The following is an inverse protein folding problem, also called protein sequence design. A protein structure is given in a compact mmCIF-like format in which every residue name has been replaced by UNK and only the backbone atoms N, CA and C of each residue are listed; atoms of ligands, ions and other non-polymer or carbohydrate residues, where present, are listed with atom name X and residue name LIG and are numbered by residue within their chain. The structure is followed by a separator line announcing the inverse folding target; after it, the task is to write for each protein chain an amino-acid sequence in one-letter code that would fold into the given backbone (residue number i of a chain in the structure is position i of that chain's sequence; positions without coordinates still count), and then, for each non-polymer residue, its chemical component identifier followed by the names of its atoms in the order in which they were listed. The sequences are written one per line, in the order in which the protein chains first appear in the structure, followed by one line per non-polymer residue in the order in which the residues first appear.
data_IF_505590525094
#
_entry.id   IF_505590525094
#
_cell.length_a   1.000
_cell.length_b   1.000
_cell.length_c   1.000
_cell.angle_alpha   90.00
_cell.angle_beta   90.00
_cell.angle_gamma   90.00
#
_symmetry.space_group_name_H-M   'P 1'
#
loop_
_entity.id
_entity.type
_entity.pdbx_description
1 polymer ?
#
# COMPACT_ATOMS: atom_id res chain seq x y z
N UNK A 1 29.44 19.30 -41.13
CA UNK A 1 28.46 18.77 -41.21
C UNK A 1 28.72 18.10 -40.23
N UNK A 2 27.95 18.44 -38.87
CA UNK A 2 27.42 17.73 -37.67
C UNK A 2 26.22 17.11 -38.13
N UNK A 3 25.88 15.40 -37.73
CA UNK A 3 24.82 14.64 -37.43
C UNK A 3 24.00 15.30 -36.61
N UNK A 4 22.74 15.76 -37.24
CA UNK A 4 21.41 15.70 -36.88
C UNK A 4 21.34 14.78 -35.97
N UNK A 5 20.95 14.77 -34.34
CA UNK A 5 20.16 14.33 -33.11
C UNK A 5 18.32 13.49 -34.00
N UNK A 6 18.79 12.54 -33.50
CA UNK A 6 16.95 12.05 -33.63
C UNK A 6 16.66 12.69 -32.77
N UNK A 7 14.82 12.01 -32.92
CA UNK A 7 13.81 12.35 -32.44
C UNK A 7 13.86 11.36 -31.08
N UNK A 8 13.49 12.18 -30.11
CA UNK A 8 13.27 12.03 -28.62
C UNK A 8 12.76 10.78 -28.18
N UNK A 9 13.29 9.76 -27.87
CA UNK A 9 12.92 8.35 -27.61
C UNK A 9 11.91 8.89 -26.42
N UNK A 10 10.75 8.32 -26.41
CA UNK A 10 9.96 8.89 -25.68
C UNK A 10 10.22 7.63 -24.77
N UNK A 11 10.60 8.07 -23.19
CA UNK A 11 10.14 7.62 -21.97
C UNK A 11 9.29 7.18 -22.00
N UNK A 12 9.12 5.19 -22.31
CA UNK A 12 7.60 4.73 -22.27
C UNK A 12 7.57 5.03 -20.61
N UNK A 13 6.33 5.33 -20.50
CA UNK A 13 6.26 5.41 -18.92
C UNK A 13 5.81 4.17 -18.35
N UNK A 14 6.85 3.40 -17.55
CA UNK A 14 6.76 2.04 -16.36
C UNK A 14 5.46 2.97 -15.83
N UNK A 15 4.18 2.46 -16.29
CA UNK A 15 3.52 2.59 -14.75
C UNK A 15 3.97 1.61 -14.34
N UNK A 16 4.01 2.59 -13.02
CA UNK A 16 3.88 1.61 -11.51
C UNK A 16 3.37 1.01 -11.36
N UNK A 17 3.88 0.13 -10.90
CA UNK A 17 3.17 -1.62 -10.99
C UNK A 17 2.56 -1.43 -9.60
N UNK A 18 1.08 -1.59 -9.72
CA UNK A 18 0.41 -1.41 -8.60
C UNK A 18 0.31 -2.82 -7.63
N UNK A 19 1.09 -2.85 -6.16
CA UNK A 19 1.39 -4.00 -5.78
C UNK A 19 0.60 -3.31 -4.31
N UNK A 20 0.07 -4.56 -3.38
CA UNK A 20 -0.74 -4.36 -2.33
C UNK A 20 0.39 -3.10 -1.28
N UNK A 21 -0.89 -2.76 -0.22
CA UNK A 21 -0.49 -2.38 1.15
C UNK A 21 -0.65 -3.31 2.10
N UNK A 22 0.80 -3.54 2.72
CA UNK A 22 0.41 -4.51 3.77
C UNK A 22 0.22 -3.52 5.08
N UNK A 23 -1.18 -3.53 5.72
CA UNK A 23 -1.45 -2.48 7.60
C UNK A 23 -1.19 -3.60 8.36
N UNK A 24 -0.28 -3.02 9.86
CA UNK A 24 -0.30 -4.14 10.64
C UNK A 24 -1.01 -3.03 11.75
N UNK A 25 -1.97 -3.27 12.65
CA UNK A 25 -2.26 -2.64 13.26
C UNK A 25 -2.88 -3.61 14.99
N UNK A 26 -2.49 -3.45 15.73
CA UNK A 26 -3.09 -4.46 17.02
C UNK A 26 -2.90 -5.63 16.79
N UNK A 27 -1.85 -6.26 16.60
CA UNK A 27 -1.66 -7.68 16.32
C UNK A 27 -2.45 -8.32 14.95
N UNK A 28 -2.53 -7.53 14.07
CA UNK A 28 -3.66 -7.34 13.20
C UNK A 28 -2.85 -7.36 11.95
N UNK A 29 -3.42 -7.88 10.78
CA UNK A 29 -2.33 -7.60 9.46
C UNK A 29 -3.70 -7.56 8.58
N UNK A 30 -3.93 -6.49 7.39
CA UNK A 30 -4.90 -6.26 7.15
C UNK A 30 -4.10 -5.74 4.97
N UNK A 31 -4.61 -7.07 4.25
CA UNK A 31 -3.69 -6.36 2.73
C UNK A 31 -4.78 -5.71 2.32
N UNK A 32 -4.48 -4.39 1.73
CA UNK A 32 -4.97 -3.67 0.24
C UNK A 32 -4.62 -4.16 -1.02
N UNK A 33 -5.47 -4.37 -1.63
CA UNK A 33 -4.71 -3.92 -2.94
C UNK A 33 -5.52 -4.61 -3.91
N UNK A 34 -5.24 -4.90 -5.54
CA UNK A 34 -5.73 -5.33 -6.23
C UNK A 34 -6.21 -6.49 -6.07
N UNK A 35 -7.36 -6.84 -6.40
CA UNK A 35 -8.11 -8.38 -6.33
C UNK A 35 -7.66 -9.50 -6.52
N UNK A 36 -7.06 -9.48 -8.12
CA UNK A 36 -5.99 -10.96 -7.98
C UNK A 36 -4.95 -10.96 -7.61
N UNK A 37 -4.28 -10.12 -6.57
CA UNK A 37 -3.21 -10.21 -5.63
C UNK A 37 -3.93 -10.52 -4.29
N UNK A 38 -4.84 -9.80 -3.86
CA UNK A 38 -5.51 -10.44 -2.70
C UNK A 38 -6.01 -12.32 -2.66
N UNK A 39 -6.08 -12.74 -4.12
CA UNK A 39 -7.65 -13.88 -4.04
C UNK A 39 -5.96 -14.75 -3.78
N UNK A 40 -4.82 -14.48 -4.63
CA UNK A 40 -3.87 -15.30 -4.09
C UNK A 40 -3.01 -15.28 -2.92
N UNK A 41 -2.92 -14.41 -1.98
CA UNK A 41 -2.83 -14.18 -1.03
C UNK A 41 -3.57 -15.06 -0.08
N UNK A 42 -5.07 -15.18 -0.39
CA UNK A 42 -6.07 -15.47 0.28
C UNK A 42 -5.35 -16.76 0.48
N UNK A 43 -5.38 -17.39 -0.98
CA UNK A 43 -5.03 -18.73 -1.10
C UNK A 43 -3.89 -19.26 0.13
N UNK A 44 -2.58 -18.36 -0.61
CA UNK A 44 -1.59 -19.05 0.06
C UNK A 44 -1.55 -18.95 1.72
N UNK A 45 -2.17 -17.76 2.36
CA UNK A 45 -1.96 -18.07 3.70
C UNK A 45 -3.46 -19.26 4.31
N UNK A 46 -4.70 -19.45 3.58
CA UNK A 46 -5.17 -20.78 3.73
C UNK A 46 -4.72 -22.07 3.46
N UNK A 47 -4.03 -21.93 2.49
CA UNK A 47 -3.39 -23.18 2.11
C UNK A 47 -2.34 -23.35 3.75
N UNK A 48 -1.78 -22.26 3.89
CA UNK A 48 -0.59 -22.14 5.07
C UNK A 48 -1.76 -22.48 6.82
N UNK A 49 -2.62 -22.84 6.66
CA UNK A 49 -3.21 -23.20 7.67
C UNK A 49 -3.97 -21.83 8.46
N UNK A 50 -4.00 -20.49 7.92
CA UNK A 50 -4.27 -19.48 8.00
C UNK A 50 -5.64 -18.90 8.16
N UNK A 51 -6.30 -18.68 9.25
CA UNK A 51 -7.83 -18.30 9.38
C UNK A 51 -8.05 -16.75 8.49
N UNK A 52 -8.67 -16.37 7.09
CA UNK A 52 -8.70 -15.06 6.68
C UNK A 52 -10.04 -14.54 6.94
N UNK A 53 -9.75 -13.12 6.83
CA UNK A 53 -11.56 -12.40 7.13
C UNK A 53 -11.36 -11.51 5.71
N UNK A 54 -11.46 -12.17 4.50
CA UNK A 54 -12.09 -11.20 3.35
C UNK A 54 -13.02 -10.56 3.21
N UNK A 55 -12.70 -9.67 2.45
CA UNK A 55 -13.78 -8.02 2.66
C UNK A 55 -13.74 -8.29 1.11
N UNK A 56 -15.34 -8.06 0.32
CA UNK A 56 -15.40 -7.58 -1.23
C UNK A 56 -16.04 -6.02 -0.68
N UNK A 57 -15.97 -5.46 -2.54
CA UNK A 57 -16.25 -4.40 -2.80
C UNK A 57 -17.89 -3.83 -2.31
N UNK A 58 -18.02 -2.87 -2.47
CA UNK A 58 -19.39 -2.29 -2.72
C UNK A 58 -20.41 -3.14 -1.31
N UNK A 59 -19.71 -3.50 -0.15
CA UNK A 59 -20.46 -4.27 0.60
C UNK A 59 -21.07 -6.03 -0.14
N UNK A 60 -20.60 -6.29 -1.29
CA UNK A 60 -20.89 -7.73 -1.70
C UNK A 60 -20.38 -8.81 -0.86
N UNK A 61 -21.05 -10.41 -0.97
CA UNK A 61 -20.70 -11.17 -0.79
C UNK A 61 -20.37 -11.58 -1.92
N UNK A 62 -19.27 -13.41 -0.99
CA UNK A 62 -18.30 -13.91 -1.61
C UNK A 62 -19.36 -15.19 -3.24
N UNK A 63 -20.37 -14.87 -3.02
CA UNK A 63 -21.21 -16.05 -3.92
C UNK A 63 -21.62 -14.74 -4.99
N UNK A 64 -21.60 -13.33 -4.68
CA UNK A 64 -22.26 -13.20 -5.42
C UNK A 64 -21.47 -11.97 -7.16
N UNK A 65 -22.26 -12.29 -8.28
CA UNK A 65 -21.60 -11.91 -9.39
C UNK A 65 -20.78 -10.90 -9.59
N UNK A 66 -19.39 -11.10 -9.59
CA UNK A 66 -18.66 -9.71 -9.76
C UNK A 66 -17.92 -9.87 -8.53
N UNK A 67 -18.38 -9.77 -7.50
CA UNK A 67 -17.56 -9.76 -6.67
C UNK A 67 -15.91 -10.26 -6.57
N UNK A 68 -15.14 -9.33 -6.35
CA UNK A 68 -14.10 -8.52 -5.97
C UNK A 68 -13.33 -8.71 -4.98
N UNK A 69 -11.92 -8.98 -4.26
CA UNK A 69 -11.82 -9.00 -2.94
C UNK A 69 -11.54 -7.57 -3.11
N UNK A 70 -12.11 -6.78 -1.84
CA UNK A 70 -11.52 -5.54 -1.25
C UNK A 70 -10.15 -5.67 -0.23
N UNK A 71 -10.32 -6.30 0.63
CA UNK A 71 -9.02 -6.49 1.52
C UNK A 71 -8.63 -8.45 1.71
N UNK A 72 -8.09 -8.18 2.54
CA UNK A 72 -7.49 -9.78 3.05
C UNK A 72 -6.86 -9.58 4.87
N UNK A 73 -7.58 -9.77 5.55
CA UNK A 73 -7.80 -9.88 7.25
C UNK A 73 -7.21 -10.73 7.47
N UNK A 74 -6.19 -10.87 8.52
CA UNK A 74 -5.57 -11.77 9.63
C UNK A 74 -5.68 -11.12 11.22
N UNK A 75 -5.20 -12.65 11.88
CA UNK A 75 -5.03 -12.32 13.45
C UNK A 75 -3.79 -12.48 13.58
N UNK A 76 -2.85 -12.25 12.67
CA UNK A 76 -1.50 -12.22 13.10
C UNK A 76 -0.64 -11.00 12.65
N UNK A 77 0.67 -11.17 13.66
CA UNK A 77 1.75 -9.81 13.72
C UNK A 77 2.11 -9.93 12.69
N UNK A 78 3.08 -8.99 12.73
CA UNK A 78 3.65 -8.38 11.42
C UNK A 78 5.09 -9.73 11.15
N UNK A 79 5.18 -10.24 11.71
CA UNK A 79 6.49 -11.51 11.91
C UNK A 79 5.56 -12.83 11.43
N UNK A 80 4.51 -13.38 12.11
CA UNK A 80 4.08 -14.57 11.92
C UNK A 80 3.17 -14.09 10.77
N UNK A 81 2.79 -13.15 9.94
CA UNK A 81 2.05 -12.92 9.03
C UNK A 81 3.36 -13.36 7.90
N UNK A 82 4.34 -13.06 7.98
CA UNK A 82 5.20 -13.20 6.83
C UNK A 82 5.90 -14.37 6.86
N UNK A 83 5.91 -15.18 8.33
CA UNK A 83 6.64 -16.16 7.92
C UNK A 83 5.63 -17.13 7.40
N UNK A 84 4.11 -16.95 7.83
CA UNK A 84 2.83 -17.88 7.24
C UNK A 84 2.38 -17.60 5.74
N UNK A 85 3.00 -16.33 4.97
CA UNK A 85 3.14 -16.13 3.52
C UNK A 85 4.31 -17.05 2.77
N UNK A 86 5.26 -16.74 3.52
CA UNK A 86 6.13 -18.09 2.81
C UNK A 86 6.29 -19.10 3.13
N UNK A 87 5.40 -19.82 4.17
CA UNK A 87 4.94 -21.09 4.32
C UNK A 87 4.13 -21.48 3.39
N UNK A 88 2.99 -20.88 2.88
CA UNK A 88 2.18 -20.76 2.37
C UNK A 88 2.72 -21.02 0.26
N UNK A 89 3.89 -19.97 0.36
CA UNK A 89 4.55 -20.25 -1.20
C UNK A 89 5.61 -21.47 -0.99
N UNK A 90 5.82 -22.13 0.05
CA UNK A 90 6.21 -23.64 0.01
C UNK A 90 5.55 -24.59 -0.34
N UNK A 91 4.46 -24.35 0.34
CA UNK A 91 3.24 -25.75 0.43
C UNK A 91 3.06 -25.66 -0.81
N UNK A 92 2.76 -24.42 -2.00
CA UNK A 92 2.31 -24.92 -2.94
C UNK A 92 3.29 -24.64 -3.95
N UNK A 93 4.53 -25.12 -3.64
CA UNK A 93 5.75 -24.81 -4.92
C UNK A 93 5.73 -26.60 -5.18
N UNK A 94 5.57 -26.70 -6.93
CA UNK A 94 5.61 -28.07 -7.25
C UNK A 94 7.25 -28.16 -7.34
N UNK A 95 7.81 -29.39 -6.42
CA UNK A 95 9.12 -29.85 -6.15
C UNK A 95 9.12 -30.42 -7.55
N UNK A 96 10.81 -29.98 -8.54
CA UNK A 96 10.78 -30.56 -9.47
C UNK A 96 11.40 -32.81 -8.84
N UNK A 97 11.00 -33.16 -10.08
CA UNK A 97 11.24 -34.71 -9.64
C UNK A 97 12.96 -35.19 -9.93
N UNK A 98 13.31 -34.33 -10.95
CA UNK A 98 14.70 -34.74 -11.09
C UNK A 98 15.74 -33.72 -10.64
N UNK A 99 16.56 -33.93 -9.56
CA UNK A 99 17.28 -33.17 -9.11
C UNK A 99 18.83 -32.65 -10.00
N UNK A 100 18.53 -32.96 -10.77
CA UNK A 100 20.06 -32.73 -12.14
C UNK A 100 20.25 -31.24 -12.82
N UNK A 101 19.42 -30.12 -12.01
CA UNK A 101 19.36 -28.80 -12.53
C UNK A 101 19.44 -27.90 -11.11
N UNK A 102 20.05 -27.02 -10.80
CA UNK A 102 19.44 -25.86 -9.83
C UNK A 102 17.97 -25.98 -9.21
N UNK A 103 18.38 -26.03 -8.08
CA UNK A 103 17.44 -25.97 -7.36
C UNK A 103 16.78 -24.84 -6.78
N UNK A 104 15.64 -24.17 -7.07
CA UNK A 104 15.14 -22.25 -6.62
C UNK A 104 14.39 -22.55 -5.25
N UNK A 105 15.21 -22.37 -4.42
CA UNK A 105 13.86 -22.40 -3.40
C UNK A 105 12.55 -21.20 -3.61
N UNK A 106 11.09 -22.02 -3.80
CA UNK A 106 9.80 -21.29 -3.64
C UNK A 106 10.36 -19.68 -2.75
N UNK A 107 9.39 -19.03 -3.83
CA UNK A 107 9.43 -17.64 -2.97
C UNK A 107 8.47 -17.36 -3.07
N UNK A 108 7.53 -16.05 -2.20
CA UNK A 108 5.91 -15.84 -2.44
C UNK A 108 6.28 -14.81 -3.84
N UNK A 109 4.92 -14.42 -4.80
CA UNK A 109 4.84 -13.94 -5.78
C UNK A 109 5.33 -12.70 -5.54
N UNK A 110 6.35 -12.34 -7.05
CA UNK A 110 6.91 -10.95 -6.81
C UNK A 110 6.12 -9.57 -6.23
N UNK A 111 5.04 -9.92 -6.47
CA UNK A 111 4.10 -8.43 -5.85
C UNK A 111 4.09 -8.55 -4.39
N UNK A 112 4.18 -9.93 -3.49
CA UNK A 112 3.75 -9.85 -2.67
C UNK A 112 5.02 -9.44 -1.65
N UNK A 113 6.53 -9.78 -2.57
CA UNK A 113 7.79 -9.16 -2.37
C UNK A 113 7.79 -8.06 -2.40
N UNK A 114 7.47 -7.44 -3.18
CA UNK A 114 7.14 -6.01 -3.57
C UNK A 114 6.03 -5.33 -2.70
N UNK A 115 5.18 -6.18 -1.56
CA UNK A 115 4.32 -5.27 -1.34
C UNK A 115 4.97 -4.50 -0.10
N UNK A 116 3.90 -3.11 0.24
CA UNK A 116 4.81 -2.36 0.77
C UNK A 116 4.00 -2.02 2.61
N UNK A 117 5.07 -1.83 3.31
CA UNK A 117 4.34 -2.12 4.70
C UNK A 117 4.56 -1.27 5.54
N UNK A 118 3.27 -0.68 6.59
CA UNK A 118 3.11 0.04 7.39
C UNK A 118 2.74 -0.81 8.71
N UNK A 119 3.09 -0.12 9.73
CA UNK A 119 2.41 0.14 11.31
C UNK A 119 2.20 0.98 11.93
N UNK A 120 1.04 0.87 12.80
CA UNK A 120 0.71 2.21 12.99
C UNK A 120 1.34 2.15 14.82
N UNK A 121 1.74 3.33 14.95
CA UNK A 121 2.40 3.74 15.97
C UNK A 121 1.71 4.56 16.99
N UNK A 122 0.95 4.52 17.66
CA UNK A 122 0.43 4.92 18.64
C UNK A 122 0.78 6.72 19.15
N UNK A 123 2.26 6.25 19.10
CA UNK A 123 3.01 7.76 20.19
C UNK A 123 3.81 8.67 18.84
N UNK A 124 3.78 7.88 17.33
CA UNK A 124 4.14 8.62 16.50
C UNK A 124 3.77 9.93 16.40
N UNK A 125 5.22 11.04 16.58
CA UNK A 125 5.23 12.51 16.35
C UNK A 125 4.48 13.23 15.41
N UNK A 126 3.14 14.07 15.59
CA UNK A 126 2.60 14.75 14.64
C UNK A 126 2.99 16.30 14.31
N UNK A 127 2.88 16.85 13.11
CA UNK A 127 3.28 18.05 12.64
C UNK A 127 1.99 18.75 11.76
N UNK A 128 1.19 19.10 12.50
CA UNK A 128 -0.41 19.57 12.09
C UNK A 128 -1.30 19.75 13.32
N UNK A 129 -2.70 20.04 13.12
CA UNK A 129 -4.05 19.94 13.53
C UNK A 129 -4.06 18.77 14.36
N UNK A 130 -3.80 17.47 14.10
CA UNK A 130 -4.47 16.21 14.98
C UNK A 130 -3.14 15.65 16.25
N UNK A 131 -3.80 15.10 16.92
CA UNK A 131 -3.26 14.15 17.92
C UNK A 131 -1.85 13.07 17.25
N UNK A 132 -1.14 12.70 18.16
CA UNK A 132 -0.32 11.43 17.83
C UNK A 132 -0.75 10.73 17.99
N UNK A 133 0.00 9.76 16.30
CA UNK A 133 -0.99 8.17 16.36
C UNK A 133 -0.45 7.97 14.91
N UNK A 134 0.01 7.72 14.44
CA UNK A 134 0.26 7.72 12.87
C UNK A 134 1.01 6.07 11.69
N UNK A 135 0.62 6.11 10.55
CA UNK A 135 1.51 4.29 9.97
C UNK A 135 2.68 5.52 9.89
N UNK A 136 3.61 4.36 10.47
CA UNK A 136 5.16 4.07 10.01
C UNK A 136 5.32 3.36 8.99
N UNK A 137 6.27 3.70 8.09
CA UNK A 137 6.82 2.46 7.23
C UNK A 137 7.58 1.37 8.18
N UNK A 138 7.43 0.18 7.87
CA UNK A 138 8.08 -0.93 8.09
C UNK A 138 8.74 -1.75 6.98
N UNK A 139 9.67 -2.53 7.40
CA UNK A 139 10.00 -3.64 6.02
C UNK A 139 9.18 -4.19 5.51
N UNK A 140 9.30 -5.14 4.73
CA UNK A 140 8.32 -6.10 4.09
C UNK A 140 8.76 -7.11 3.61
N UNK A 141 8.88 -7.83 2.74
CA UNK A 141 9.04 -9.49 2.86
C UNK A 141 10.65 -9.48 3.16
N UNK A 142 11.12 -10.37 3.83
CA UNK A 142 12.62 -10.68 3.71
C UNK A 142 13.64 -9.28 4.38
N UNK A 143 12.18 -8.63 5.19
CA UNK A 143 12.95 -6.90 5.20
C UNK A 143 13.73 -6.19 4.05
N UNK A 144 13.19 -6.37 3.29
CA UNK A 144 12.83 -5.65 2.08
C UNK A 144 12.30 -3.96 2.49
N UNK A 145 13.16 -3.23 2.20
CA UNK A 145 12.81 -1.50 2.45
C UNK A 145 12.24 -1.36 1.15
N UNK A 146 11.06 -0.70 1.06
CA UNK A 146 10.27 -0.52 0.30
C UNK A 146 9.97 1.20 -0.41
N UNK A 147 10.98 1.60 -0.54
CA UNK A 147 11.21 3.00 -1.20
C UNK A 147 11.27 2.97 -2.60
N UNK A 148 10.59 2.09 -2.89
CA UNK A 148 10.23 2.22 -4.32
C UNK A 148 9.20 3.70 -4.53
N UNK A 149 10.34 4.65 -4.79
CA UNK A 149 9.10 6.08 -5.82
C UNK A 149 8.33 5.82 -6.75
N UNK A 150 7.71 4.65 -7.17
CA UNK A 150 7.17 4.49 -8.51
C UNK A 150 6.10 3.10 -8.07
N UNK A 151 5.17 3.25 -7.19
CA UNK A 151 4.26 2.77 -6.45
C UNK A 151 3.11 3.82 -6.91
N UNK A 152 1.74 3.37 -6.83
CA UNK A 152 0.77 4.14 -6.49
C UNK A 152 0.35 4.77 -4.87
N UNK A 153 -0.05 6.24 -5.05
CA UNK A 153 -0.37 7.06 -3.92
C UNK A 153 -1.85 6.37 -3.43
N UNK A 154 -1.28 6.05 -2.06
CA UNK A 154 -2.57 5.12 -1.14
C UNK A 154 -3.18 6.40 -0.35
N UNK A 155 -4.69 6.16 -1.09
CA UNK A 155 -5.48 7.68 -0.20
C UNK A 155 -6.78 6.50 0.36
N UNK A 156 -6.66 6.38 1.55
CA UNK A 156 -6.89 4.74 2.67
C UNK A 156 -7.62 5.48 3.76
N UNK A 157 -8.76 5.06 4.18
CA UNK A 157 -9.88 4.95 5.54
C UNK A 157 -9.42 4.07 6.09
N UNK A 158 -8.59 4.28 7.28
CA UNK A 158 -7.94 2.70 8.01
C UNK A 158 -9.04 3.23 9.58
N UNK A 159 -8.49 4.07 9.86
CA UNK A 159 -8.53 3.97 11.40
C UNK A 159 -9.53 4.91 12.24
N UNK A 160 -10.36 5.99 11.47
CA UNK A 160 -10.92 6.99 11.46
C UNK A 160 -12.48 7.25 10.45
N UNK A 161 -13.71 7.09 10.59
CA UNK A 161 -14.57 7.08 9.09
C UNK A 161 -14.68 9.07 9.31
N UNK A 162 -13.86 9.94 9.69
CA UNK A 162 -13.90 11.19 9.38
C UNK A 162 -12.56 12.07 8.37
N UNK A 163 -11.54 10.36 8.25
CA UNK A 163 -10.54 10.99 7.95
C UNK A 163 -9.60 9.82 7.19
N UNK A 164 -8.78 10.77 5.87
CA UNK A 164 -8.36 9.74 5.40
C UNK A 164 -6.26 10.06 5.46
N UNK A 165 -5.81 8.81 5.08
CA UNK A 165 -4.67 7.96 5.15
C UNK A 165 -4.13 8.86 4.05
N UNK A 166 -2.91 9.61 3.73
CA UNK A 166 -2.04 9.18 2.62
C UNK A 166 -0.75 8.58 2.82
N UNK A 167 -0.49 7.39 1.68
CA UNK A 167 0.50 6.23 2.12
C UNK A 167 1.34 6.37 0.68
N UNK A 168 2.44 7.12 0.73
CA UNK A 168 3.45 6.77 -0.21
C UNK A 168 4.87 6.91 0.17
N UNK A 169 5.48 7.20 -1.16
CA UNK A 169 7.30 7.35 -0.98
C UNK A 169 7.12 8.67 -0.61
N UNK A 170 8.49 8.75 0.27
CA UNK A 170 9.02 10.28 0.67
C UNK A 170 8.93 11.16 -0.15
N UNK A 171 9.01 11.19 -1.24
CA UNK A 171 9.10 12.11 -2.59
C UNK A 171 7.47 12.40 -2.70
N UNK A 172 6.70 11.55 -2.84
CA UNK A 172 5.23 12.08 -2.46
C UNK A 172 4.49 12.51 -1.98
N UNK A 173 4.91 11.76 -0.62
CA UNK A 173 4.48 12.66 0.85
C UNK A 173 4.46 14.11 0.69
N UNK A 174 6.14 14.48 0.20
CA UNK A 174 6.26 15.54 0.25
C UNK A 174 5.85 16.55 -0.79
N UNK A 175 5.21 15.74 -2.33
CA UNK A 175 4.45 16.71 -2.99
C UNK A 175 3.25 16.51 -2.83
N UNK A 176 2.38 15.90 -2.44
CA UNK A 176 1.17 15.76 -1.94
C UNK A 176 1.26 16.80 -0.79
N UNK A 177 2.12 16.95 0.48
CA UNK A 177 2.18 18.10 1.46
C UNK A 177 2.22 19.26 0.51
N UNK A 178 3.38 19.56 -0.08
CA UNK A 178 2.81 21.02 -0.88
C UNK A 178 1.72 20.80 -1.50
N UNK A 179 1.25 20.12 -2.27
CA UNK A 179 -0.06 19.87 -3.12
C UNK A 179 -1.33 20.58 -1.96
N UNK A 180 -1.88 19.71 -0.64
CA UNK A 180 -2.61 20.61 0.44
C UNK A 180 -2.52 21.43 0.91
N UNK A 181 -0.85 22.38 0.94
CA UNK A 181 -0.83 23.18 1.30
C UNK A 181 -1.39 24.55 0.03
N UNK A 182 -1.25 23.88 -0.89
CA UNK A 182 -1.44 24.90 -1.65
C UNK A 182 -3.26 25.18 -2.34
N UNK A 183 -3.90 24.00 -2.08
CA UNK A 183 -5.51 23.47 -1.86
C UNK A 183 -5.81 24.58 -0.52
N UNK A 184 -5.26 24.40 0.30
CA UNK A 184 -5.67 25.22 1.85
C UNK A 184 -6.03 26.74 1.60
N UNK A 185 -5.57 27.20 0.45
CA UNK A 185 -5.65 28.80 -0.08
C UNK A 185 -6.92 28.90 -0.67
N UNK A 186 -7.87 27.57 -0.71
CA UNK A 186 -9.26 27.92 -1.66
C UNK A 186 -10.39 26.68 -1.07
N UNK A 187 -9.86 25.45 -0.39
CA UNK A 187 -10.26 24.49 -0.48
C UNK A 187 -10.23 24.68 1.52
N UNK A 188 -11.66 24.09 2.00
CA UNK A 188 -11.56 23.74 3.26
C UNK A 188 -10.78 22.21 3.89
N UNK A 189 -10.44 22.35 4.91
CA UNK A 189 -10.02 21.34 5.65
C UNK A 189 -8.93 21.04 5.57
N UNK A 190 -8.08 21.72 4.17
CA UNK A 190 -6.25 21.35 3.62
C UNK A 190 -5.41 21.59 4.88
N UNK A 191 -5.87 23.44 5.61
CA UNK A 191 -5.06 23.53 6.47
C UNK A 191 -5.14 22.38 7.83
N UNK A 192 -5.44 22.13 7.93
CA UNK A 192 -5.76 20.72 8.94
C UNK A 192 -4.95 19.32 8.62
N UNK A 193 -4.36 19.76 7.43
CA UNK A 193 -3.24 18.33 7.33
C UNK A 193 -2.11 18.17 8.30
N UNK A 194 -1.59 16.87 8.47
CA UNK A 194 -0.87 16.81 9.92
C UNK A 194 -0.05 15.48 9.14
N UNK A 195 1.54 15.63 9.20
CA UNK A 195 2.28 14.68 9.23
C UNK A 195 2.61 14.32 10.51
N UNK A 196 3.21 12.69 9.92
CA UNK A 196 3.45 11.84 10.84
C UNK A 196 4.72 11.59 10.70
N UNK A 197 5.51 11.67 11.72
CA UNK A 197 7.54 11.03 11.48
C UNK A 197 7.43 9.56 12.04
N UNK A 198 8.57 9.04 11.30
CA UNK A 198 9.28 8.42 11.88
C UNK A 198 10.12 8.25 12.80
N UNK A 199 11.50 7.04 13.45
CA UNK A 199 12.40 7.89 14.53
C UNK A 199 13.54 8.63 13.61
N UNK A 200 13.48 7.91 12.24
CA UNK A 200 14.52 9.21 11.94
C UNK A 200 14.37 10.24 11.13
N UNK A 201 13.19 11.06 11.49
CA UNK A 201 12.90 12.19 11.15
C UNK A 201 12.14 12.41 9.76
N UNK A 202 12.03 10.97 9.00
CA UNK A 202 10.95 11.03 7.77
C UNK A 202 9.84 11.00 7.91
N UNK A 203 8.72 11.73 6.63
CA UNK A 203 7.18 11.80 6.68
C UNK A 203 6.82 10.16 6.62
N UNK A 204 6.13 9.51 7.67
CA UNK A 204 6.17 7.91 7.57
C UNK A 204 4.69 8.07 6.69
N UNK A 205 3.87 9.08 6.90
CA UNK A 205 2.24 9.06 6.46
C UNK A 205 2.01 10.27 6.61
N UNK A 206 0.97 10.86 5.53
CA UNK A 206 0.23 12.18 6.24
C UNK A 206 -1.26 11.74 6.34
N UNK A 207 -2.08 12.55 7.11
CA UNK A 207 -4.00 12.63 7.89
C UNK A 207 -4.49 14.01 7.31
N UNK A 208 -5.32 13.60 6.69
CA UNK A 208 -6.49 14.68 5.74
C UNK A 208 -7.97 14.37 6.91
N UNK A 209 -8.69 15.42 7.20
CA UNK A 209 -10.37 15.14 7.13
C UNK A 209 -10.80 15.16 5.62
N UNK A 210 -11.78 14.16 5.96
CA UNK A 210 -12.11 12.95 4.43
C UNK A 210 -12.94 14.51 3.39
N UNK A 211 -13.37 15.13 4.05
CA UNK A 211 -13.93 16.43 3.02
C UNK A 211 -12.69 16.82 1.98
N UNK A 212 -11.43 16.72 2.14
CA UNK A 212 -10.39 16.93 1.30
C UNK A 212 -10.02 15.85 0.57
N UNK A 213 -10.75 14.71 0.13
CA UNK A 213 -10.43 13.29 -0.39
C UNK A 213 -10.65 13.87 -1.97
N UNK A 214 -12.01 14.26 -2.29
CA UNK A 214 -12.18 14.21 -3.64
C UNK A 214 -11.22 15.37 -4.27
N UNK A 215 -11.14 16.61 -3.65
CA UNK A 215 -9.98 17.59 -4.43
C UNK A 215 -8.91 17.31 -4.31
N UNK A 216 -8.44 16.23 -3.59
CA UNK A 216 -6.96 15.99 -3.80
C UNK A 216 -6.70 15.20 -4.61
N UNK A 217 -7.95 14.49 -4.64
CA UNK A 217 -7.95 12.82 -5.49
C UNK A 217 -7.78 13.51 -7.18
N UNK A 218 -8.92 14.60 -7.60
CA UNK A 218 -8.98 15.53 -8.54
C UNK A 218 -7.61 16.01 -9.31
N UNK A 219 -7.00 16.61 -7.76
CA UNK A 219 -4.84 17.31 -8.36
C UNK A 219 -4.15 16.47 -8.30
N UNK A 220 -4.31 15.39 -7.71
CA UNK A 220 -3.40 14.46 -8.14
C UNK A 220 -3.41 13.55 -9.58
N UNK A 221 -4.76 13.32 -10.12
CA UNK A 221 -5.16 12.61 -11.10
C UNK A 221 -4.85 13.75 -12.24
N UNK A 222 -4.84 15.06 -12.34
CA UNK A 222 -4.62 15.85 -13.01
C UNK A 222 -3.02 16.34 -13.16
N UNK A 223 -2.54 16.11 -12.13
CA UNK A 223 -0.85 16.02 -12.10
C UNK A 223 -0.30 14.67 -13.04
N UNK A 224 -1.25 13.62 -13.40
CA UNK A 224 -1.04 12.50 -14.17
C UNK A 224 -0.37 11.21 -13.04
N UNK A 225 -0.41 11.64 -11.28
CA UNK A 225 -0.13 10.78 -10.45
C UNK A 225 -1.02 9.55 -10.44
N UNK A 226 -0.72 8.33 -10.57
CA UNK A 226 -1.21 7.15 -10.12
C UNK A 226 -1.72 7.12 -8.81
N UNK A 227 -2.59 6.30 -8.48
CA UNK A 227 -3.66 6.79 -6.98
C UNK A 227 -3.88 5.62 -6.89
N UNK A 228 -4.08 4.83 -5.80
CA UNK A 228 -5.07 3.75 -5.34
C UNK A 228 -5.95 3.93 -4.14
N UNK A 229 -7.11 4.53 -4.16
CA UNK A 229 -7.95 4.81 -3.32
C UNK A 229 -9.17 3.87 -2.65
N UNK A 230 -9.01 3.93 -1.11
CA UNK A 230 -9.69 2.56 -0.55
C UNK A 230 -10.39 3.24 0.38
N UNK A 231 -12.35 3.41 0.49
CA UNK A 231 -13.05 4.30 1.62
C UNK A 231 -14.10 3.53 1.53
N UNK A 232 -14.51 3.74 2.98
CA UNK A 232 -15.64 2.84 3.03
C UNK A 232 -17.03 3.12 2.30
N UNK A 233 -17.39 2.54 1.89
CA UNK A 233 -19.14 3.01 0.95
C UNK A 233 -19.99 2.64 2.08
#
# INVERSE_FOLDING_TARGET
MSPRSGPGVAVSGERSVRVPYVLHFESRTVVLGEPAHLEELDALLRGAGVATRPTYWHGMQRDDPGAALNSVGTDLTAEHFWDRVDAGAFAAARWPVDLDGPLYLPAPPWWVQRARAWEYDPVAPALGAAEPGGWLRVPGWAGTENNDAGGPVGLLQLTDPASFWVLASDADLTEVAATAKELARFRQGFDRLTAYFDPDDRIGCLRLPLICREPLEDELLARGVDIEPRFWE
#
